data_IF_824449453609
#
_entry.id   IF_824449453609
#
_cell.length_a   1.000
_cell.length_b   1.000
_cell.length_c   1.000
_cell.angle_alpha   90.00
_cell.angle_beta   90.00
_cell.angle_gamma   90.00
#
_symmetry.space_group_name_H-M   'P 1'
#
loop_
_entity.id
_entity.type
_entity.pdbx_description
1 polymer ?
#
# COMPACT_ATOMS: atom_id res chain seq x y z
N UNK A 1 -13.02 10.69 -16.49
CA UNK A 1 -12.70 10.56 -17.89
C UNK A 1 -11.41 10.22 -17.85
N UNK A 2 -10.74 9.40 -18.18
CA UNK A 2 -9.67 9.06 -18.78
C UNK A 2 -9.67 9.49 -20.58
N UNK A 3 -8.58 10.85 -20.87
CA UNK A 3 -8.79 11.14 -21.50
C UNK A 3 -6.87 10.60 -22.62
N UNK A 4 -6.85 10.23 -23.65
CA UNK A 4 -5.04 10.19 -24.39
C UNK A 4 -4.82 11.31 -24.64
N UNK A 5 -3.83 11.81 -24.64
CA UNK A 5 -3.28 13.63 -24.96
C UNK A 5 -2.30 13.27 -25.77
N UNK A 6 -2.01 13.16 -27.46
CA UNK A 6 -0.95 12.97 -27.83
C UNK A 6 -0.02 14.19 -28.04
N UNK A 7 1.08 13.69 -28.69
CA UNK A 7 2.32 15.05 -28.37
C UNK A 7 1.91 15.91 -29.11
N UNK A 8 1.85 16.96 -28.87
CA UNK A 8 2.12 18.78 -29.52
C UNK A 8 0.36 18.78 -29.77
N UNK A 9 -0.68 17.82 -28.95
CA UNK A 9 -2.51 18.55 -28.85
C UNK A 9 -2.24 19.18 -27.32
N UNK A 10 -3.37 19.71 -27.38
CA UNK A 10 -3.94 20.44 -26.52
C UNK A 10 -5.45 20.06 -25.82
N UNK A 11 -5.83 19.91 -24.56
CA UNK A 11 -6.93 19.71 -24.06
C UNK A 11 -7.43 20.29 -23.12
N UNK A 12 -8.47 20.80 -23.46
CA UNK A 12 -9.70 21.92 -22.97
C UNK A 12 -11.11 21.05 -22.57
N UNK A 13 -11.11 21.02 -21.30
CA UNK A 13 -12.44 20.75 -20.48
C UNK A 13 -13.14 21.57 -19.73
N UNK A 14 -14.74 21.96 -20.05
CA UNK A 14 -15.36 22.23 -18.16
C UNK A 14 -15.74 21.14 -17.73
N UNK A 15 -15.43 22.04 -16.40
CA UNK A 15 -16.00 20.97 -15.35
C UNK A 15 -17.24 21.41 -14.43
N UNK A 16 -18.36 20.56 -14.81
CA UNK A 16 -19.29 21.72 -13.77
C UNK A 16 -19.09 20.52 -12.66
N UNK A 17 -18.98 21.37 -11.31
CA UNK A 17 -18.80 20.89 -9.44
C UNK A 17 -20.32 20.71 -9.32
N UNK A 18 -20.60 19.78 -9.25
CA UNK A 18 -22.30 19.88 -8.18
C UNK A 18 -21.81 19.94 -7.25
N UNK A 19 -22.38 20.81 -6.13
CA UNK A 19 -22.35 20.77 -5.10
C UNK A 19 -22.33 22.80 -4.11
N UNK A 20 -22.09 22.85 -2.92
CA UNK A 20 -22.00 24.10 -2.17
C UNK A 20 -20.44 24.36 -2.44
N UNK A 21 -20.66 25.82 -2.62
CA UNK A 21 -18.96 26.61 -3.58
C UNK A 21 -18.65 26.74 -2.13
N UNK A 22 -16.54 26.35 -2.52
CA UNK A 22 -15.82 25.74 -1.28
C UNK A 22 -15.78 24.29 -0.81
N UNK A 23 -16.89 23.41 -1.07
CA UNK A 23 -16.75 21.85 -0.89
C UNK A 23 -16.51 21.42 -1.62
N UNK A 24 -15.78 21.65 -3.33
CA UNK A 24 -15.53 20.33 -4.03
C UNK A 24 -14.02 21.05 -4.21
N UNK A 25 -13.45 19.37 -4.67
CA UNK A 25 -12.04 19.10 -4.68
C UNK A 25 -12.25 18.65 -6.66
N UNK A 26 -11.36 19.02 -7.15
CA UNK A 26 -10.72 18.42 -8.25
C UNK A 26 -9.29 18.25 -8.89
N UNK A 27 -9.45 16.76 -8.51
CA UNK A 27 -7.35 16.25 -9.15
C UNK A 27 -7.31 15.97 -10.28
N UNK A 28 -6.69 16.42 -11.09
CA UNK A 28 -6.13 16.08 -12.44
C UNK A 28 -4.72 15.53 -12.17
N UNK A 29 -4.62 14.16 -12.56
CA UNK A 29 -3.50 13.11 -12.97
C UNK A 29 -3.11 13.11 -14.10
N UNK A 30 -2.11 13.40 -14.71
CA UNK A 30 -1.46 13.25 -15.50
C UNK A 30 -0.16 12.32 -15.85
N UNK A 31 -0.56 11.54 -16.72
CA UNK A 31 0.78 10.13 -16.37
C UNK A 31 1.00 9.81 -17.72
N UNK A 32 1.95 9.25 -18.29
CA UNK A 32 2.42 8.15 -19.63
C UNK A 32 2.37 6.79 -18.97
N UNK A 33 1.74 6.59 -18.23
CA UNK A 33 1.12 4.83 -18.01
C UNK A 33 -0.22 5.32 -17.92
N UNK A 34 -1.09 3.83 -17.83
CA UNK A 34 -2.14 3.78 -17.76
C UNK A 34 -2.98 4.41 -16.27
N UNK A 35 -3.52 4.79 -15.72
CA UNK A 35 -3.80 5.44 -14.43
C UNK A 35 -3.81 3.95 -13.63
N UNK A 36 -3.11 3.71 -12.49
CA UNK A 36 -3.44 2.94 -11.70
C UNK A 36 -4.57 2.86 -10.51
N UNK A 37 -5.60 3.03 -10.25
CA UNK A 37 -6.06 3.38 -9.23
C UNK A 37 -5.60 3.01 -7.88
N UNK A 38 -4.37 3.40 -7.50
CA UNK A 38 -3.77 2.93 -6.25
C UNK A 38 -4.94 2.54 -4.80
N UNK A 39 -5.30 3.95 -5.09
CA UNK A 39 -5.99 4.88 -3.76
C UNK A 39 -7.10 3.44 -3.41
N UNK A 40 -7.76 3.12 -4.01
CA UNK A 40 -9.04 2.51 -3.77
C UNK A 40 -8.08 0.62 -3.70
N UNK A 41 -7.12 0.19 -4.08
CA UNK A 41 -6.78 -0.87 -4.26
C UNK A 41 -5.81 -0.67 -2.88
N UNK A 42 -5.16 0.45 -2.46
CA UNK A 42 -4.69 0.59 -1.04
C UNK A 42 -5.25 -0.16 -0.05
N UNK A 43 -6.75 0.83 -0.23
CA UNK A 43 -7.87 0.78 0.90
C UNK A 43 -8.35 -0.53 1.01
N UNK A 44 -8.48 -1.57 0.09
CA UNK A 44 -8.75 -2.96 -0.09
C UNK A 44 -7.86 -3.73 0.42
N UNK A 45 -6.19 -3.44 -0.03
CA UNK A 45 -5.27 -4.17 1.23
C UNK A 45 -5.31 -4.32 2.63
N UNK A 46 -5.54 -3.31 2.84
CA UNK A 46 -5.67 -2.63 4.33
C UNK A 46 -6.53 -2.76 5.17
N UNK A 47 -7.57 -3.83 4.52
CA UNK A 47 -8.92 -3.76 4.88
C UNK A 47 -9.18 -5.77 5.35
N UNK A 48 -7.73 -6.34 5.02
CA UNK A 48 -8.27 -8.27 5.71
C UNK A 48 -7.41 -8.13 7.04
N UNK A 49 -8.33 -8.39 7.96
CA UNK A 49 -7.92 -8.45 9.13
C UNK A 49 -6.74 -9.94 9.91
N UNK A 50 -7.11 -11.35 8.57
CA UNK A 50 -6.72 -12.55 9.25
C UNK A 50 -5.77 -13.17 7.71
N UNK A 51 -4.76 -13.96 8.15
CA UNK A 51 -4.10 -14.36 6.76
C UNK A 51 -2.82 -14.94 7.62
N UNK A 52 -2.74 -15.85 6.42
CA UNK A 52 -1.13 -16.61 6.69
C UNK A 52 0.07 -15.50 6.10
N UNK A 53 1.30 -15.38 6.76
CA UNK A 53 2.46 -14.97 6.49
C UNK A 53 2.88 -14.45 5.58
N UNK A 54 2.71 -15.02 3.96
CA UNK A 54 2.48 -14.13 3.03
C UNK A 54 1.50 -12.88 3.00
N UNK A 55 0.08 -13.35 3.10
CA UNK A 55 -1.04 -11.99 3.14
C UNK A 55 -0.51 -10.92 3.94
N UNK A 56 -0.48 -11.07 5.38
CA UNK A 56 0.51 -10.32 5.99
C UNK A 56 1.49 -9.69 5.57
N UNK A 57 2.65 -10.06 4.97
CA UNK A 57 3.97 -9.35 4.67
C UNK A 57 3.66 -8.58 3.01
N UNK A 58 2.26 -9.13 2.44
CA UNK A 58 1.71 -8.50 1.09
C UNK A 58 0.87 -7.04 1.34
N UNK A 59 0.60 -7.07 2.69
CA UNK A 59 -0.31 -5.69 3.13
C UNK A 59 0.86 -4.89 3.29
N UNK A 60 2.14 -5.25 3.73
CA UNK A 60 3.13 -3.97 4.13
C UNK A 60 3.71 -3.72 2.88
N UNK A 61 4.37 -4.12 2.71
CA UNK A 61 4.72 -4.16 1.49
C UNK A 61 4.15 -3.08 0.49
N UNK A 62 3.42 -2.76 -0.03
CA UNK A 62 2.48 -1.66 -1.09
C UNK A 62 2.79 -0.33 -0.18
N UNK A 63 2.74 -0.70 1.25
CA UNK A 63 2.80 0.99 2.12
C UNK A 63 3.94 1.12 2.41
N UNK A 64 4.90 0.53 2.43
CA UNK A 64 6.36 0.93 2.36
C UNK A 64 6.79 1.56 0.73
N UNK A 65 6.16 2.12 0.14
CA UNK A 65 6.47 2.70 -1.21
C UNK A 65 5.32 3.21 -2.09
N UNK A 66 4.23 3.35 -1.55
CA UNK A 66 3.54 4.15 -1.82
C UNK A 66 3.88 5.28 -2.22
N UNK A 67 4.18 6.49 -1.49
CA UNK A 67 4.50 7.58 -0.93
C UNK A 67 5.32 7.96 -2.46
N UNK A 68 5.80 6.89 -3.13
CA UNK A 68 7.39 7.03 -4.21
C UNK A 68 6.06 7.39 -5.27
N UNK A 69 4.98 6.60 -5.42
CA UNK A 69 4.36 6.89 -6.68
C UNK A 69 2.85 7.80 -6.87
N UNK A 70 2.58 8.10 -5.13
CA UNK A 70 1.50 8.93 -5.04
C UNK A 70 1.90 10.28 -4.12
N UNK A 71 1.28 11.33 -4.64
CA UNK A 71 1.42 11.82 -3.34
C UNK A 71 0.53 11.90 -2.38
N UNK A 72 0.69 11.66 -1.17
CA UNK A 72 -0.14 11.34 -0.01
C UNK A 72 -0.03 12.59 0.76
N UNK A 73 -1.49 12.33 0.98
CA UNK A 73 -1.57 13.84 2.59
C UNK A 73 -1.16 13.24 3.35
N UNK A 74 -0.48 14.26 4.83
CA UNK A 74 -0.37 13.80 5.94
C UNK A 74 -1.27 12.70 6.00
N UNK A 75 -2.59 12.34 6.43
CA UNK A 75 -3.39 11.73 6.89
C UNK A 75 -3.14 10.14 6.17
N UNK A 76 -3.24 10.20 5.27
CA UNK A 76 -2.77 8.56 4.21
C UNK A 76 -1.50 8.40 4.92
N UNK A 77 -0.24 9.31 4.96
CA UNK A 77 0.90 9.35 5.27
C UNK A 77 0.94 8.23 7.05
N UNK A 78 0.34 8.98 7.58
CA UNK A 78 0.13 8.14 9.41
C UNK A 78 -0.75 7.19 8.68
N UNK A 79 -1.55 6.92 7.87
CA UNK A 79 -2.34 5.59 7.82
C UNK A 79 -1.34 4.37 7.05
N UNK A 80 -0.56 4.73 6.29
CA UNK A 80 0.22 3.75 5.95
C UNK A 80 1.40 3.36 6.66
N UNK A 81 2.08 4.40 7.24
CA UNK A 81 2.62 4.46 8.52
C UNK A 81 2.14 2.82 9.34
N UNK A 82 1.17 3.17 10.07
CA UNK A 82 0.46 2.66 11.25
C UNK A 82 0.07 1.28 10.79
N UNK A 83 -0.27 1.01 9.24
CA UNK A 83 0.11 -0.32 8.98
C UNK A 83 1.33 -0.79 8.80
N UNK A 84 2.31 -0.39 8.31
CA UNK A 84 3.19 -1.22 8.03
C UNK A 84 3.62 -1.41 9.48
N UNK A 85 3.61 -0.97 10.96
CA UNK A 85 3.88 -1.18 11.91
C UNK A 85 2.81 -1.87 12.29
N UNK A 86 1.57 -2.39 12.24
CA UNK A 86 0.67 -3.30 12.67
C UNK A 86 0.95 -4.70 12.10
N UNK A 87 1.48 -4.45 10.42
CA UNK A 87 2.02 -6.23 9.91
C UNK A 87 3.26 -6.42 10.31
N UNK A 88 4.10 -5.59 11.03
CA UNK A 88 5.28 -5.65 12.26
C UNK A 88 5.12 -6.51 13.50
N UNK A 89 3.97 -5.31 13.89
CA UNK A 89 3.77 -6.13 15.25
C UNK A 89 3.15 -7.84 14.83
N UNK A 90 2.21 -7.97 13.84
CA UNK A 90 1.45 -9.45 13.85
C UNK A 90 2.94 -10.40 13.80
N UNK A 91 3.75 -10.22 12.63
CA UNK A 91 4.98 -10.59 12.05
C UNK A 91 5.38 -11.58 13.28
N UNK A 92 5.61 -10.94 14.31
CA UNK A 92 5.74 -11.67 16.22
C UNK A 92 5.12 -12.75 16.32
N UNK A 93 3.99 -13.09 16.06
CA UNK A 93 2.98 -14.03 16.29
C UNK A 93 2.94 -15.29 14.98
N UNK A 94 3.87 -14.99 14.23
CA UNK A 94 4.64 -15.59 13.12
C UNK A 94 6.07 -16.81 13.50
N UNK A 95 6.73 -15.87 14.28
CA UNK A 95 8.07 -15.97 14.51
C UNK A 95 8.28 -17.22 15.24
N UNK A 96 8.65 -18.66 14.86
CA UNK A 96 9.76 -19.69 15.41
C UNK A 96 10.25 -19.58 16.58
N UNK A 97 10.72 -20.39 17.04
CA UNK A 97 11.89 -20.34 18.37
C UNK A 97 12.94 -20.00 17.80
N UNK A 98 13.55 -20.29 16.37
CA UNK A 98 14.79 -20.41 15.68
C UNK A 98 14.94 -19.40 14.71
N UNK A 99 14.00 -18.22 14.83
CA UNK A 99 13.91 -17.21 14.74
C UNK A 99 12.97 -17.07 12.75
N UNK A 100 12.80 -18.38 12.16
CA UNK A 100 12.36 -18.03 10.72
C UNK A 100 10.84 -17.80 11.56
N UNK A 101 9.85 -17.80 10.22
CA UNK A 101 8.26 -17.64 10.39
C UNK A 101 7.72 -18.67 9.99
N UNK A 102 6.63 -19.30 10.58
CA UNK A 102 5.73 -20.18 10.23
C UNK A 102 4.58 -19.66 9.21
N UNK A 103 3.93 -20.66 8.65
CA UNK A 103 2.76 -19.97 8.25
C UNK A 103 1.87 -19.46 8.44
N UNK A 104 1.26 -20.25 9.53
CA UNK A 104 0.27 -19.61 10.59
C UNK A 104 0.91 -18.69 12.11
N UNK A 105 0.41 -17.98 12.35
CA UNK A 105 0.13 -17.08 14.04
C UNK A 105 0.59 -18.76 14.87
N UNK A 106 1.39 -18.73 15.32
CA UNK A 106 1.69 -19.40 16.74
C UNK A 106 2.05 -21.16 16.10
N UNK A 107 2.48 -21.12 14.75
CA UNK A 107 3.02 -22.32 14.57
C UNK A 107 4.10 -22.63 14.85
N UNK A 108 4.62 -23.89 14.63
CA UNK A 108 5.93 -24.32 15.33
C UNK A 108 6.91 -24.76 14.60
N UNK A 109 6.31 -25.32 13.10
CA UNK A 109 7.54 -25.10 12.12
C UNK A 109 7.67 -24.10 11.29
N UNK A 110 8.94 -23.65 10.54
CA UNK A 110 8.92 -22.86 9.92
C UNK A 110 8.68 -23.23 8.26
N UNK A 111 8.44 -22.01 7.47
CA UNK A 111 8.54 -21.97 6.44
C UNK A 111 8.93 -21.42 5.75
N UNK A 112 9.84 -21.85 4.43
CA UNK A 112 10.86 -21.57 4.12
C UNK A 112 10.43 -20.26 3.31
N UNK A 113 9.63 -19.74 2.25
CA UNK A 113 9.26 -18.97 1.60
C UNK A 113 9.04 -17.69 2.47
N UNK A 114 7.75 -17.86 3.35
CA UNK A 114 7.29 -17.02 4.28
C UNK A 114 8.21 -16.87 4.95
N UNK A 115 9.52 -17.37 5.30
CA UNK A 115 10.81 -17.01 6.00
C UNK A 115 11.63 -15.73 5.24
N UNK A 116 11.62 -16.04 3.81
CA UNK A 116 12.60 -15.26 3.05
C UNK A 116 11.88 -13.98 3.06
N UNK A 117 10.23 -14.11 2.92
CA UNK A 117 9.37 -12.87 2.44
C UNK A 117 9.22 -11.78 3.45
N UNK A 118 9.07 -12.59 4.83
CA UNK A 118 8.62 -11.81 5.65
C UNK A 118 10.21 -10.71 6.25
N UNK A 119 11.00 -11.87 6.19
CA UNK A 119 12.62 -10.99 6.41
C UNK A 119 12.73 -10.08 5.43
N UNK A 120 12.97 -9.66 3.97
CA UNK A 120 12.80 -8.67 3.37
C UNK A 120 11.53 -7.73 3.29
N UNK A 121 10.48 -8.09 3.74
CA UNK A 121 9.92 -7.00 4.39
C UNK A 121 10.13 -6.10 5.32
N UNK A 122 10.66 -6.95 6.36
CA UNK A 122 11.56 -6.52 7.59
C UNK A 122 12.68 -5.05 7.38
N UNK A 123 13.39 -5.90 6.33
CA UNK A 123 14.35 -5.22 6.31
C UNK A 123 14.42 -3.95 5.17
N UNK A 124 13.42 -4.04 4.44
CA UNK A 124 12.86 -2.93 3.33
C UNK A 124 12.44 -1.95 4.50
N UNK A 125 11.59 -2.45 5.54
CA UNK A 125 11.15 -1.45 6.65
C UNK A 125 11.98 -1.30 7.54
N UNK A 126 13.14 -1.52 7.74
CA UNK A 126 14.44 -0.40 8.24
C UNK A 126 14.66 0.05 7.56
N UNK A 127 14.93 -0.14 6.47
CA UNK A 127 15.79 0.90 5.39
C UNK A 127 14.70 2.16 5.00
N UNK A 128 13.86 2.15 5.37
CA UNK A 128 12.56 3.46 5.10
C UNK A 128 12.53 4.06 6.45
N UNK A 129 12.89 3.64 8.14
CA UNK A 129 12.90 4.50 9.22
C UNK A 129 11.64 3.76 9.95
#
# INVERSE_FOLDING_TARGET
>A
MPVTLEAGKSWKETVKLPGTEGTNSLTLEMSDVPPLNLSSRLSYLIGYPHGCVEQITSKGFPQLYVGEFAALTKQQQNTTENAVKEVIRRLRSYQTVDGAFSYWPGGTSSNGWGTVYATHFLLSAETKG
#
